data_IF_004653937733
#
_entry.id   IF_004653937733
#
_cell.length_a   1.000
_cell.length_b   1.000
_cell.length_c   1.000
_cell.angle_alpha   90.00
_cell.angle_beta   90.00
_cell.angle_gamma   90.00
#
_symmetry.space_group_name_H-M   'P 1'
#
loop_
_entity.id
_entity.type
_entity.pdbx_description
1 polymer ?
#
# COMPACT_ATOMS: atom_id res chain seq x y z
N UNK A 1 0.21 27.58 2.76
CA UNK A 1 1.03 27.22 1.19
C UNK A 1 -0.61 26.14 0.76
N UNK A 2 -0.75 27.40 -0.64
CA UNK A 2 -1.69 26.20 -1.31
C UNK A 2 -0.80 25.75 -2.63
N UNK A 3 -0.67 24.18 -2.05
CA UNK A 3 0.63 23.95 -3.29
C UNK A 3 -0.81 22.26 -3.65
N UNK A 4 -1.29 22.42 -4.95
CA UNK A 4 -1.36 21.01 -5.39
C UNK A 4 -0.48 19.67 -5.60
N UNK A 5 -0.35 18.97 -4.59
CA UNK A 5 0.55 17.98 -4.15
C UNK A 5 0.24 16.46 -5.20
N UNK A 6 -1.21 17.36 -5.80
CA UNK A 6 -1.76 15.97 -6.26
C UNK A 6 -1.09 15.85 -7.97
N UNK A 7 -0.26 17.05 -7.76
CA UNK A 7 0.30 17.35 -9.36
C UNK A 7 2.00 17.36 -9.02
N UNK A 8 3.17 16.78 -10.08
CA UNK A 8 3.85 16.82 -10.62
C UNK A 8 4.69 17.89 -10.06
N UNK A 9 4.68 19.49 -10.39
CA UNK A 9 4.68 20.70 -10.38
C UNK A 9 4.82 21.04 -8.42
N UNK A 10 3.43 20.63 -8.15
CA UNK A 10 2.98 20.33 -6.67
C UNK A 10 4.35 19.87 -5.71
N UNK A 11 4.62 18.53 -6.54
CA UNK A 11 5.34 17.74 -5.63
C UNK A 11 6.83 18.45 -5.36
N UNK A 12 7.18 18.95 -6.86
CA UNK A 12 8.13 20.22 -6.74
C UNK A 12 8.26 20.94 -5.98
N UNK A 13 7.25 21.99 -5.97
CA UNK A 13 6.88 23.13 -5.06
C UNK A 13 7.09 22.24 -3.25
N UNK A 14 6.44 21.43 -2.97
CA UNK A 14 6.90 20.81 -1.44
C UNK A 14 8.19 20.28 -1.05
N UNK A 15 8.54 19.74 -2.14
CA UNK A 15 10.32 19.39 -1.55
C UNK A 15 11.30 20.44 -1.73
N UNK A 16 10.78 21.94 -2.72
CA UNK A 16 11.48 23.16 -2.48
C UNK A 16 11.23 24.01 -1.10
N UNK A 17 10.02 23.82 -0.71
CA UNK A 17 9.57 24.22 0.66
C UNK A 17 9.93 23.39 1.72
N UNK A 18 10.14 21.64 1.84
CA UNK A 18 10.70 21.43 2.73
C UNK A 18 11.88 21.50 3.22
N UNK A 19 12.94 21.46 1.97
CA UNK A 19 14.36 21.67 1.65
C UNK A 19 14.93 23.58 2.65
N UNK A 20 13.71 24.63 2.30
CA UNK A 20 13.80 25.32 2.74
C UNK A 20 13.84 25.70 4.00
N UNK A 21 12.11 25.45 4.44
CA UNK A 21 11.80 24.57 5.95
C UNK A 21 12.40 24.00 6.86
N UNK A 22 13.04 23.01 6.73
CA UNK A 22 13.97 22.66 7.23
C UNK A 22 15.68 22.42 6.97
N UNK A 23 15.78 24.23 6.82
CA UNK A 23 17.67 24.64 6.41
C UNK A 23 18.41 24.00 5.65
N UNK A 24 17.71 22.84 4.82
CA UNK A 24 18.42 22.24 4.16
C UNK A 24 19.40 22.45 2.96
N UNK A 25 20.65 22.85 3.44
CA UNK A 25 21.97 23.23 2.53
C UNK A 25 21.79 22.60 1.31
N UNK A 26 21.15 22.41 0.14
CA UNK A 26 21.42 21.95 -1.27
C UNK A 26 22.66 22.68 -1.95
N UNK A 27 23.13 23.34 -1.56
CA UNK A 27 24.59 23.58 -2.02
C UNK A 27 25.79 22.51 -1.41
N UNK A 28 25.82 21.99 -0.01
CA UNK A 28 26.63 21.61 0.56
C UNK A 28 27.11 20.14 -0.20
N UNK A 29 28.42 20.40 -0.51
CA UNK A 29 29.22 18.98 -0.89
C UNK A 29 28.44 17.47 -1.17
N UNK A 30 28.10 17.11 0.53
CA UNK A 30 27.33 15.79 0.16
C UNK A 30 25.97 15.98 0.45
N UNK A 31 25.78 17.08 -0.28
CA UNK A 31 23.66 16.52 -0.76
C UNK A 31 23.28 15.68 -1.64
N UNK A 32 24.04 15.68 -2.82
CA UNK A 32 24.36 14.96 -3.73
C UNK A 32 24.28 13.31 -4.01
N UNK A 33 25.17 13.48 -2.66
CA UNK A 33 25.67 11.88 -2.69
C UNK A 33 25.02 11.84 -1.22
N UNK A 34 24.18 11.95 -0.68
CA UNK A 34 23.36 11.45 0.33
C UNK A 34 22.11 11.21 0.10
N UNK A 35 21.41 9.80 0.36
CA UNK A 35 19.97 9.73 -0.38
C UNK A 35 19.37 10.13 0.51
N UNK A 36 17.85 10.58 0.39
CA UNK A 36 17.13 11.55 0.79
C UNK A 36 15.77 10.33 1.05
N UNK A 37 15.13 9.55 1.58
CA UNK A 37 14.65 8.85 1.68
C UNK A 37 13.04 9.42 1.72
N UNK A 38 12.01 9.26 1.17
CA UNK A 38 10.90 9.52 0.76
C UNK A 38 9.68 8.71 0.80
N UNK A 39 8.71 8.25 1.93
CA UNK A 39 7.45 7.55 1.79
C UNK A 39 5.98 8.71 1.58
N UNK A 40 5.53 7.97 1.03
CA UNK A 40 4.21 8.69 0.65
C UNK A 40 2.75 7.35 0.13
N UNK A 41 2.08 7.60 -0.25
CA UNK A 41 1.56 6.62 -1.13
C UNK A 41 1.70 6.36 -2.59
N UNK A 42 0.95 5.59 -3.53
CA UNK A 42 1.69 5.49 -4.70
C UNK A 42 1.69 6.38 -6.19
N UNK A 43 0.45 7.45 -5.86
CA UNK A 43 0.36 8.75 -6.32
C UNK A 43 1.74 9.63 -6.01
N UNK A 44 2.23 9.26 -4.99
CA UNK A 44 3.02 10.82 -4.20
C UNK A 44 4.43 10.21 -4.91
N UNK A 45 4.38 9.14 -5.28
CA UNK A 45 5.95 8.29 -5.81
C UNK A 45 5.89 8.44 -7.03
N UNK A 46 4.76 8.21 -7.75
CA UNK A 46 4.47 8.34 -9.44
C UNK A 46 4.72 10.16 -9.66
N UNK A 47 4.06 10.81 -8.68
CA UNK A 47 4.82 12.73 -9.13
C UNK A 47 6.30 12.54 -8.78
N UNK A 48 6.60 12.05 -7.70
CA UNK A 48 8.39 12.39 -7.75
C UNK A 48 8.90 11.81 -8.57
N UNK A 49 8.61 10.32 -9.11
CA UNK A 49 9.53 10.04 -10.27
C UNK A 49 9.39 11.40 -11.92
N UNK A 50 7.98 11.60 -11.73
CA UNK A 50 7.98 12.91 -12.73
C UNK A 50 8.80 14.25 -12.59
N UNK A 51 8.34 14.07 -10.97
CA UNK A 51 9.18 15.11 -11.12
C UNK A 51 10.75 15.31 -11.31
N UNK A 52 11.20 14.27 -10.85
CA UNK A 52 13.06 14.16 -11.24
C UNK A 52 12.74 14.16 -12.48
N UNK A 53 12.23 12.81 -13.50
CA UNK A 53 12.18 12.80 -15.07
C UNK A 53 11.95 14.35 -15.32
N UNK A 54 10.99 15.53 -15.08
CA UNK A 54 11.16 16.38 -16.00
C UNK A 54 12.36 17.29 -15.56
N UNK A 55 12.91 17.40 -14.55
CA UNK A 55 14.32 17.84 -14.40
C UNK A 55 15.47 17.20 -14.68
N UNK A 56 15.86 16.27 -15.04
CA UNK A 56 16.82 15.45 -15.71
C UNK A 56 17.26 16.26 -16.79
N UNK A 57 18.57 16.71 -16.52
CA UNK A 57 19.42 17.27 -17.65
C UNK A 57 19.39 18.60 -17.37
N UNK A 58 19.08 19.57 -15.80
CA UNK A 58 19.28 20.60 -14.91
C UNK A 58 20.64 20.36 -14.92
N UNK A 59 21.10 22.14 -15.54
CA UNK A 59 22.79 22.34 -15.39
C UNK A 59 23.45 22.24 -13.61
N UNK A 60 22.68 21.97 -13.27
CA UNK A 60 23.16 21.79 -11.10
C UNK A 60 22.44 20.29 -10.83
N UNK A 61 23.29 19.34 -10.85
CA UNK A 61 22.59 17.86 -9.99
C UNK A 61 22.07 17.99 -8.79
N UNK A 62 22.36 19.34 -7.77
CA UNK A 62 21.42 19.18 -6.47
C UNK A 62 20.18 19.66 -6.60
N UNK A 63 19.56 20.29 -7.99
CA UNK A 63 18.15 20.59 -8.86
C UNK A 63 17.78 20.01 -8.90
N UNK A 64 18.14 18.35 -9.25
CA UNK A 64 17.60 17.44 -10.39
C UNK A 64 16.68 16.71 -9.14
N UNK A 65 17.08 16.66 -8.16
CA UNK A 65 16.51 15.22 -6.87
C UNK A 65 16.53 14.05 -6.99
N UNK A 66 17.55 13.93 -7.84
CA UNK A 66 18.39 12.59 -8.12
C UNK A 66 18.61 11.50 -6.94
N UNK A 67 18.81 12.59 -5.43
CA UNK A 67 19.14 12.20 -4.04
C UNK A 67 17.73 11.61 -3.83
N UNK A 68 16.88 11.96 -4.02
CA UNK A 68 15.54 11.73 -3.21
C UNK A 68 14.78 10.14 -4.21
N UNK A 69 15.15 9.24 -3.06
CA UNK A 69 15.03 7.77 -3.10
C UNK A 69 12.93 7.65 -2.39
N UNK A 70 12.22 6.38 -3.42
CA UNK A 70 11.01 6.61 -2.92
C UNK A 70 10.80 4.99 -2.21
N UNK A 71 10.42 5.39 -1.26
CA UNK A 71 9.95 3.79 -0.53
C UNK A 71 8.45 3.92 -0.26
N UNK A 72 7.61 3.07 -0.88
CA UNK A 72 6.08 3.10 -0.89
C UNK A 72 5.75 3.03 0.70
N UNK A 73 4.61 3.65 0.47
CA UNK A 73 4.41 3.69 2.27
C UNK A 73 3.75 2.28 2.69
N UNK A 74 4.32 1.45 3.07
CA UNK A 74 4.34 0.33 3.82
C UNK A 74 2.87 0.31 4.33
N UNK A 75 1.87 1.22 5.19
CA UNK A 75 0.80 1.19 5.71
C UNK A 75 -0.02 1.31 4.75
N UNK A 76 0.04 1.78 3.81
CA UNK A 76 -1.09 2.13 2.85
C UNK A 76 -1.30 0.86 1.95
N UNK A 77 -0.02 0.38 1.55
CA UNK A 77 -0.07 -1.00 0.58
C UNK A 77 -0.32 -2.34 1.25
N UNK A 78 -0.58 -2.32 2.87
CA UNK A 78 -1.01 -3.32 3.53
C UNK A 78 -2.51 -2.59 3.29
N UNK A 79 -3.26 -1.56 4.21
CA UNK A 79 -4.27 -1.23 3.72
C UNK A 79 -5.00 -1.73 2.74
N UNK A 80 -4.70 -1.29 1.13
CA UNK A 80 -5.38 -1.81 -0.06
C UNK A 80 -4.62 -2.97 0.00
N UNK A 81 -4.19 -3.36 -0.25
CA UNK A 81 -3.98 -5.61 -0.16
C UNK A 81 -5.14 -5.46 0.27
N UNK A 82 -5.13 -5.11 2.11
CA UNK A 82 -6.38 -6.30 2.60
C UNK A 82 -7.30 -5.81 2.27
N UNK A 83 -7.72 -4.57 1.83
CA UNK A 83 -9.40 -4.33 1.08
C UNK A 83 -9.68 -5.14 -0.09
N UNK A 84 -8.26 -5.33 -0.82
CA UNK A 84 -8.34 -6.05 -2.20
C UNK A 84 -8.86 -7.52 -1.88
N UNK A 85 -8.41 -8.15 -0.95
CA UNK A 85 -8.02 -9.33 -0.70
C UNK A 85 -9.46 -9.25 -0.35
N UNK A 86 -10.46 -8.57 0.68
CA UNK A 86 -11.79 -8.68 1.28
C UNK A 86 -12.57 -8.56 -0.25
N UNK A 87 -12.55 -8.09 -0.68
CA UNK A 87 -13.19 -7.61 -1.65
C UNK A 87 -13.41 -8.51 -3.26
N UNK A 88 -12.41 -9.21 -3.67
CA UNK A 88 -12.10 -10.24 -4.36
C UNK A 88 -12.91 -11.67 -3.85
N UNK A 89 -12.46 -11.68 -2.44
CA UNK A 89 -13.11 -12.81 -2.08
C UNK A 89 -14.35 -12.85 -0.72
N UNK A 90 -15.20 -11.89 -1.13
CA UNK A 90 -16.16 -11.41 -0.64
C UNK A 90 -17.49 -12.22 -0.60
N UNK A 91 -17.64 -12.88 -1.56
CA UNK A 91 -18.31 -13.80 -2.73
C UNK A 91 -19.81 -13.49 -2.82
N UNK A 92 -20.72 -13.98 -3.40
CA UNK A 92 -21.73 -14.41 -3.63
C UNK A 92 -23.02 -14.79 -2.55
N UNK A 93 -23.60 -14.03 -1.91
CA UNK A 93 -24.67 -14.20 -0.83
C UNK A 93 -25.44 -15.89 -1.23
N UNK A 94 -25.56 -15.86 -2.82
CA UNK A 94 -26.36 -16.81 -3.51
C UNK A 94 -25.49 -18.26 -3.48
N UNK A 95 -24.24 -17.72 -3.78
CA UNK A 95 -23.29 -19.01 -4.17
C UNK A 95 -23.16 -20.20 -2.84
N UNK A 96 -23.55 -19.99 -1.55
CA UNK A 96 -23.20 -20.58 -0.66
C UNK A 96 -22.52 -21.37 -0.66
N UNK A 97 -22.61 -23.06 -0.81
CA UNK A 97 -22.06 -24.39 -0.54
C UNK A 97 -20.68 -23.97 -1.72
N UNK A 98 -21.53 -23.87 -3.09
CA UNK A 98 -20.72 -23.75 -4.02
C UNK A 98 -19.19 -22.66 -4.25
N UNK A 99 -19.35 -21.60 -3.31
CA UNK A 99 -18.52 -20.87 -3.42
C UNK A 99 -17.44 -21.41 -1.61
N UNK A 100 -17.30 -22.20 -1.64
CA UNK A 100 -16.36 -22.70 -0.16
C UNK A 100 -15.11 -21.57 0.21
N UNK A 101 -14.62 -20.66 -1.10
CA UNK A 101 -13.32 -19.96 -0.41
C UNK A 101 -13.91 -18.64 -0.32
N UNK A 102 -15.28 -18.60 -0.19
CA UNK A 102 -16.17 -16.99 -0.10
C UNK A 102 -16.30 -16.52 1.72
N UNK A 103 -16.00 -15.33 1.88
CA UNK A 103 -16.10 -14.40 2.87
C UNK A 103 -17.33 -14.96 3.54
N UNK A 104 -18.17 -14.76 2.53
CA UNK A 104 -19.80 -15.15 2.82
C UNK A 104 -19.92 -16.26 3.29
N UNK A 105 -19.88 -17.10 3.08
CA UNK A 105 -19.95 -18.83 3.44
C UNK A 105 -19.28 -18.88 4.94
N UNK A 106 -18.01 -17.94 5.21
CA UNK A 106 -17.30 -18.53 5.82
C UNK A 106 -18.11 -17.32 7.49
N UNK A 107 -18.59 -16.29 7.21
CA UNK A 107 -19.55 -15.33 8.10
C UNK A 107 -20.29 -15.98 8.11
N UNK A 108 -20.83 -16.72 7.30
CA UNK A 108 -22.32 -17.55 7.92
C UNK A 108 -22.56 -18.56 8.27
N UNK A 109 -21.08 -19.76 8.35
CA UNK A 109 -20.69 -20.53 9.18
C UNK A 109 -20.47 -20.25 10.72
N UNK A 110 -19.33 -19.06 10.82
CA UNK A 110 -19.24 -18.96 12.12
C UNK A 110 -19.89 -17.78 12.87
N UNK A 111 -21.53 -17.80 12.55
CA UNK A 111 -22.35 -16.93 12.57
C UNK A 111 -22.39 -15.47 13.02
N UNK A 112 -21.10 -14.82 12.02
CA UNK A 112 -20.68 -13.29 12.42
C UNK A 112 -21.64 -12.47 11.66
N UNK A 113 -21.68 -11.50 11.90
CA UNK A 113 -22.39 -10.45 10.83
C UNK A 113 -21.73 -9.67 9.67
N UNK A 114 -22.33 -10.56 8.32
CA UNK A 114 -21.72 -10.48 7.50
C UNK A 114 -21.53 -8.83 7.05
N UNK A 115 -20.16 -8.47 6.24
CA UNK A 115 -19.94 -7.36 5.88
C UNK A 115 -20.13 -6.90 4.64
N UNK A 116 -20.34 -5.92 3.78
CA UNK A 116 -20.81 -5.95 2.41
C UNK A 116 -19.72 -4.92 1.86
N UNK A 117 -19.56 -5.07 0.61
CA UNK A 117 -17.77 -4.25 -0.19
C UNK A 117 -18.32 -2.65 -0.20
N UNK A 118 -19.26 -2.36 0.36
CA UNK A 118 -19.48 -0.67 0.46
C UNK A 118 -18.99 -0.16 2.18
N UNK A 119 -19.11 -1.56 2.99
CA UNK A 119 -19.14 -1.30 4.62
C UNK A 119 -17.60 -2.13 5.16
N UNK A 120 -16.51 -2.35 4.55
CA UNK A 120 -15.81 -3.19 4.89
C UNK A 120 -15.26 -3.34 6.46
N UNK A 121 -14.81 -3.70 7.40
CA UNK A 121 -14.38 -3.33 8.44
C UNK A 121 -13.35 -2.58 8.54
N UNK A 122 -12.88 -2.51 10.10
CA UNK A 122 -11.37 -1.40 10.09
C UNK A 122 -10.15 -2.37 9.97
N UNK A 123 -9.06 -1.96 8.97
CA UNK A 123 -8.30 -2.57 8.85
C UNK A 123 -7.50 -3.68 9.72
N UNK A 124 -7.32 -3.64 11.07
CA UNK A 124 -7.03 -4.56 12.00
C UNK A 124 -7.60 -5.74 12.14
N UNK A 125 -8.79 -5.26 12.10
CA UNK A 125 -9.98 -6.35 12.20
C UNK A 125 -9.89 -7.56 11.00
N UNK A 126 -10.13 -6.73 9.50
CA UNK A 126 -10.00 -7.15 8.56
C UNK A 126 -8.89 -8.23 8.00
N UNK A 127 -7.64 -7.53 8.40
CA UNK A 127 -6.20 -8.20 8.63
C UNK A 127 -6.13 -9.63 9.47
N UNK A 128 -6.87 -9.36 10.28
CA UNK A 128 -6.90 -10.62 11.33
C UNK A 128 -7.71 -11.41 11.03
N UNK A 129 -8.81 -11.34 10.15
CA UNK A 129 -9.93 -12.33 9.61
C UNK A 129 -9.44 -12.91 8.22
N UNK A 130 -8.32 -12.21 7.58
CA UNK A 130 -7.24 -12.91 6.23
C UNK A 130 -6.97 -13.86 6.82
N UNK A 131 -5.93 -13.75 8.02
CA UNK A 131 -5.01 -14.50 8.83
C UNK A 131 -5.71 -15.70 9.73
N UNK A 132 -6.76 -15.26 9.84
CA UNK A 132 -7.45 -16.50 10.61
C UNK A 132 -8.41 -17.49 9.37
N UNK A 133 -8.33 -16.92 8.37
CA UNK A 133 -9.23 -18.20 7.24
C UNK A 133 -8.22 -18.51 6.82
N UNK A 134 -7.15 -18.08 6.11
CA UNK A 134 -5.76 -18.73 5.77
C UNK A 134 -5.50 -19.70 6.50
N UNK A 135 -5.33 -19.39 7.87
CA UNK A 135 -4.67 -20.50 8.93
C UNK A 135 -5.93 -21.82 9.09
N UNK A 136 -7.02 -21.20 8.71
CA UNK A 136 -8.56 -22.05 8.73
C UNK A 136 -8.50 -23.70 7.83
N UNK A 137 -7.81 -22.47 6.53
CA UNK A 137 -8.12 -23.14 5.06
C UNK A 137 -6.50 -24.20 5.07
N UNK A 138 -5.36 -23.75 5.60
CA UNK A 138 -3.68 -24.63 5.62
C UNK A 138 -4.82 -25.64 6.44
N UNK A 139 -5.20 -25.59 7.83
CA UNK A 139 -5.40 -26.80 8.89
C UNK A 139 -6.58 -27.62 7.54
N UNK A 140 -7.44 -27.17 7.07
CA UNK A 140 -8.39 -28.04 6.33
C UNK A 140 -7.79 -28.53 5.03
N UNK A 141 -7.03 -28.64 4.73
CA UNK A 141 -5.98 -28.66 3.66
C UNK A 141 -5.16 -29.85 3.94
N UNK A 142 -4.81 -29.52 4.89
CA UNK A 142 -3.92 -30.54 6.23
C UNK A 142 -4.57 -31.72 6.44
N UNK A 143 -6.00 -31.55 6.98
CA UNK A 143 -6.72 -32.72 7.23
C UNK A 143 -7.30 -33.85 6.29
N UNK A 144 -7.67 -32.88 5.31
CA UNK A 144 -7.94 -33.76 3.96
C UNK A 144 -7.16 -34.57 3.19
N UNK A 145 -5.93 -33.91 3.53
CA UNK A 145 -4.59 -35.20 2.66
C UNK A 145 -4.75 -36.18 3.56
N UNK A 146 -4.74 -37.39 3.02
CA UNK A 146 -4.33 -39.00 4.09
C UNK A 146 -2.99 -38.52 4.17
N UNK A 147 -1.93 -38.44 5.45
CA UNK A 147 -1.01 -38.92 5.99
C UNK A 147 -0.65 -40.33 5.88
N UNK A 148 -0.22 -40.20 4.67
CA UNK A 148 0.71 -41.98 4.00
C UNK A 148 1.87 -41.82 5.40
N UNK A 149 1.63 -42.33 6.39
CA UNK A 149 2.44 -42.60 7.29
C UNK A 149 3.72 -44.11 6.72
N UNK A 150 4.93 -43.85 6.89
CA UNK A 150 5.29 -44.87 6.45
C UNK A 150 5.36 -46.41 7.32
#
# INVERSE_FOLDING_TARGET
>A
MDIDESSISGVIAVFEAIFKELEIDINAEGFVRDIIIVSGDLKSGLNLDGAQNTRIGQEELKNSFGNLEYILGLFHTKMVAVVSVLSTHLGDPKAGQDAPASLFLHNSILERKPFVATSLPPFAVAKDLIMDLLGARIIHCLFEIPIVVP
#
